data_IF_259430105802
#
_entry.id   IF_259430105802
#
_cell.length_a   1.000
_cell.length_b   1.000
_cell.length_c   1.000
_cell.angle_alpha   90.00
_cell.angle_beta   90.00
_cell.angle_gamma   90.00
#
_symmetry.space_group_name_H-M   'P 1'
#
loop_
_entity.id
_entity.type
_entity.pdbx_description
1 polymer ?
#
# COMPACT_ATOMS: atom_id res chain seq x y z
N UNK A 1 -20.63 14.84 1.79
CA UNK A 1 -19.67 15.32 1.64
C UNK A 1 -18.61 14.19 1.12
N UNK A 2 -18.08 14.28 -0.34
CA UNK A 2 -17.66 13.51 -0.89
C UNK A 2 -16.59 13.18 -0.61
N UNK A 3 -16.03 11.43 0.24
CA UNK A 3 -15.12 11.10 0.67
C UNK A 3 -13.76 10.73 -0.70
N UNK A 4 -14.19 11.28 -1.84
CA UNK A 4 -12.96 11.18 -2.95
C UNK A 4 -12.14 12.10 -3.20
N UNK A 5 -12.17 13.29 -2.05
CA UNK A 5 -10.97 14.22 -1.97
C UNK A 5 -10.34 13.93 -0.92
N UNK A 6 -10.58 12.51 0.26
CA UNK A 6 -10.28 12.50 1.43
C UNK A 6 -8.89 12.08 1.19
N UNK A 7 -8.55 11.05 0.67
CA UNK A 7 -6.72 10.71 0.31
C UNK A 7 -5.99 12.36 -0.19
N UNK A 8 -6.32 13.12 -1.17
CA UNK A 8 -5.89 14.42 -2.27
C UNK A 8 -4.70 14.99 -1.83
N UNK A 9 -4.34 14.46 -0.37
CA UNK A 9 -3.10 15.62 -0.50
C UNK A 9 -1.50 15.35 1.09
N UNK A 10 -2.51 14.72 2.04
CA UNK A 10 -1.79 14.38 3.17
C UNK A 10 -0.83 13.42 3.00
N UNK A 11 -1.56 11.99 2.13
CA UNK A 11 -1.03 11.11 2.61
C UNK A 11 0.46 10.96 1.57
N UNK A 12 0.70 12.16 0.63
CA UNK A 12 1.71 12.30 0.10
C UNK A 12 2.69 12.91 0.89
N UNK A 13 2.56 13.97 1.97
CA UNK A 13 3.29 13.79 2.62
C UNK A 13 4.09 13.01 3.51
N UNK A 14 3.34 11.72 4.07
CA UNK A 14 3.67 10.77 4.63
C UNK A 14 4.49 9.68 3.78
N UNK A 15 3.77 9.79 2.36
CA UNK A 15 4.93 8.75 1.53
C UNK A 15 6.48 9.63 1.32
N UNK A 16 6.49 10.90 1.47
CA UNK A 16 8.16 11.69 0.92
C UNK A 16 8.52 11.46 2.53
N UNK A 17 7.66 11.17 3.94
CA UNK A 17 8.64 10.77 5.02
C UNK A 17 8.64 9.58 4.77
N UNK A 18 8.03 8.98 4.56
CA UNK A 18 8.40 7.45 4.34
C UNK A 18 9.97 7.23 3.08
N UNK A 19 9.86 7.77 2.45
CA UNK A 19 11.17 7.93 1.02
C UNK A 19 12.31 8.12 1.72
N UNK A 20 12.31 9.30 2.83
CA UNK A 20 13.23 9.93 3.16
C UNK A 20 13.81 9.01 4.42
N UNK A 21 13.18 7.88 4.77
CA UNK A 21 13.14 7.22 6.26
C UNK A 21 13.87 5.87 5.14
N UNK A 22 13.19 5.61 4.13
CA UNK A 22 13.78 4.67 3.06
C UNK A 22 14.90 4.80 2.66
N UNK A 23 15.64 6.14 2.39
CA UNK A 23 16.72 6.12 1.94
C UNK A 23 17.73 5.90 3.15
N UNK A 24 17.42 6.83 4.19
CA UNK A 24 18.38 6.65 5.72
C UNK A 24 18.46 5.12 5.78
N UNK A 25 17.59 4.11 5.79
CA UNK A 25 17.75 2.87 5.83
C UNK A 25 18.75 1.91 4.93
N UNK A 26 18.61 2.49 3.77
CA UNK A 26 19.65 1.42 2.86
C UNK A 26 21.00 2.16 2.72
N UNK A 27 21.04 3.55 2.69
CA UNK A 27 22.20 4.20 2.41
C UNK A 27 23.12 3.61 4.08
N UNK A 28 22.80 3.44 5.00
CA UNK A 28 23.51 2.39 5.92
C UNK A 28 24.17 3.86 6.74
N UNK A 29 24.00 5.01 6.60
CA UNK A 29 24.69 6.39 7.17
C UNK A 29 24.87 5.94 8.80
N UNK A 30 25.84 5.73 8.99
CA UNK A 30 25.80 5.99 10.62
C UNK A 30 25.32 7.25 11.16
N UNK A 31 24.55 6.76 11.97
CA UNK A 31 23.38 7.71 12.29
C UNK A 31 24.05 8.85 13.54
N UNK A 32 24.94 10.14 12.78
CA UNK A 32 24.91 11.05 13.13
C UNK A 32 23.77 12.05 13.85
N UNK A 33 24.18 12.28 15.33
CA UNK A 33 23.09 13.06 15.70
C UNK A 33 22.66 14.56 15.03
N UNK A 34 23.20 15.04 14.20
CA UNK A 34 23.32 16.39 13.06
C UNK A 34 21.91 15.43 12.39
N UNK A 35 22.25 13.89 11.23
CA UNK A 35 21.18 13.30 11.11
C UNK A 35 19.72 13.41 11.37
N UNK A 36 19.91 12.58 12.65
CA UNK A 36 18.80 12.49 13.25
C UNK A 36 18.36 13.78 13.57
N UNK A 37 19.17 14.31 13.90
CA UNK A 37 18.35 15.77 14.56
C UNK A 37 17.73 16.46 13.42
N UNK A 38 18.38 16.46 12.25
CA UNK A 38 17.65 17.25 11.08
C UNK A 38 16.39 16.32 10.49
N UNK A 39 16.24 15.04 10.89
CA UNK A 39 14.90 13.93 10.50
C UNK A 39 13.76 14.33 11.56
N UNK A 40 14.41 14.98 12.70
CA UNK A 40 13.08 15.20 13.73
C UNK A 40 12.51 16.67 13.03
N UNK A 41 13.52 17.35 13.08
CA UNK A 41 13.58 18.64 12.36
C UNK A 41 12.01 19.02 11.24
N UNK A 42 12.63 17.70 10.44
CA UNK A 42 11.96 17.67 8.99
C UNK A 42 10.55 16.89 9.57
N UNK A 43 10.85 15.50 10.14
CA UNK A 43 9.21 15.52 10.41
C UNK A 43 8.73 15.71 11.05
N UNK A 44 8.48 17.01 12.51
CA UNK A 44 8.16 17.82 13.26
C UNK A 44 7.13 18.94 12.52
N UNK A 45 8.24 19.46 11.05
CA UNK A 45 7.38 20.74 9.83
C UNK A 45 6.42 19.68 9.00
N UNK A 46 6.68 18.43 8.54
CA UNK A 46 5.76 17.93 8.26
C UNK A 46 4.32 17.17 8.67
N UNK A 47 4.64 17.38 10.11
CA UNK A 47 3.89 17.24 11.03
C UNK A 47 2.50 18.56 11.53
N UNK A 48 3.69 19.93 11.46
CA UNK A 48 2.66 20.92 11.79
C UNK A 48 1.97 21.06 10.10
N UNK A 49 2.51 20.85 9.10
CA UNK A 49 1.92 20.77 7.44
C UNK A 49 0.65 20.06 7.32
N UNK A 50 0.78 18.85 7.86
CA UNK A 50 -0.44 17.81 7.83
C UNK A 50 -1.61 18.65 9.16
N UNK A 51 -0.95 19.06 10.18
CA UNK A 51 -1.89 19.77 10.89
C UNK A 51 -2.97 20.38 10.48
N UNK A 52 -1.75 21.55 9.77
CA UNK A 52 -2.55 22.91 9.61
C UNK A 52 -3.77 22.12 8.40
N UNK A 53 -3.32 21.43 7.38
CA UNK A 53 -4.33 20.97 6.45
C UNK A 53 -5.37 20.13 6.49
N UNK A 54 -5.36 19.89 7.79
CA UNK A 54 -6.43 18.68 8.91
C UNK A 54 -7.44 19.88 9.66
N UNK A 55 -7.21 20.79 9.95
CA UNK A 55 -7.88 21.99 10.18
C UNK A 55 -8.48 22.37 9.42
N UNK A 56 -7.67 23.22 8.05
CA UNK A 56 -8.61 23.56 6.91
C UNK A 56 -9.66 22.71 5.85
N UNK A 57 -9.50 21.43 6.53
CA UNK A 57 -10.93 20.89 5.92
C UNK A 57 -12.36 21.06 6.60
N UNK A 58 -12.60 21.97 8.33
CA UNK A 58 -13.02 22.07 9.26
C UNK A 58 -13.15 23.84 8.97
N UNK A 59 -13.02 24.15 8.45
CA UNK A 59 -13.49 25.14 7.54
C UNK A 59 -12.61 26.67 8.57
N UNK A 60 -11.41 26.15 9.28
CA UNK A 60 -10.44 26.80 9.77
C UNK A 60 -9.25 27.16 8.95
N UNK A 61 -9.66 28.52 8.17
CA UNK A 61 -8.57 28.76 6.73
C UNK A 61 -7.58 30.05 7.54
N UNK A 62 -7.67 30.32 9.18
CA UNK A 62 -6.60 31.10 9.08
C UNK A 62 -5.04 30.27 9.76
N UNK A 63 -4.18 31.02 9.46
CA UNK A 63 -2.88 30.00 10.00
C UNK A 63 -2.34 30.50 11.57
N UNK A 64 -2.99 29.72 12.43
CA UNK A 64 -2.53 30.60 13.86
C UNK A 64 -2.12 29.56 14.68
N UNK A 65 -2.07 29.64 15.95
CA UNK A 65 -1.27 28.34 16.76
C UNK A 65 -2.53 27.82 16.91
N UNK A 66 -3.63 28.26 17.34
CA UNK A 66 -5.03 27.82 17.93
C UNK A 66 -5.38 26.49 16.72
N UNK A 67 -5.63 26.98 15.34
CA UNK A 67 -5.71 26.12 14.20
C UNK A 67 -4.87 24.86 14.04
N UNK A 68 -3.84 25.41 14.13
CA UNK A 68 -2.51 24.44 13.98
C UNK A 68 -2.94 23.23 15.45
N UNK A 69 -2.68 23.69 16.45
CA UNK A 69 -3.41 22.65 17.56
C UNK A 69 -4.80 21.85 17.60
N UNK A 70 -5.94 22.32 17.24
CA UNK A 70 -7.02 21.74 16.67
C UNK A 70 -6.81 20.78 15.35
N UNK A 71 -6.18 20.65 14.21
CA UNK A 71 -5.71 20.29 13.20
C UNK A 71 -5.22 19.14 14.01
N UNK A 72 -3.63 19.18 14.59
CA UNK A 72 -2.57 18.40 15.52
C UNK A 72 -4.06 17.22 16.17
N UNK A 73 -4.86 17.59 16.80
CA UNK A 73 -5.61 17.00 17.68
C UNK A 73 -6.98 15.80 16.18
N UNK A 74 -6.97 16.58 15.53
CA UNK A 74 -7.75 16.04 14.43
C UNK A 74 -6.95 14.95 14.09
N UNK A 75 -5.48 14.98 13.93
CA UNK A 75 -4.49 14.62 12.66
C UNK A 75 -4.66 13.36 13.52
N UNK A 76 -3.87 13.85 15.21
CA UNK A 76 -4.13 12.56 16.13
C UNK A 76 -5.15 11.15 15.63
N UNK A 77 -6.67 11.82 16.41
CA UNK A 77 -7.60 11.13 16.16
C UNK A 77 -7.17 10.30 15.09
N UNK A 78 -7.43 10.79 13.96
CA UNK A 78 -7.09 10.44 12.73
C UNK A 78 -6.10 9.05 12.15
N UNK A 79 -5.17 9.65 12.91
CA UNK A 79 -4.19 8.66 13.25
C UNK A 79 -4.04 7.28 14.01
N UNK A 80 -4.84 7.60 15.09
CA UNK A 80 -5.15 5.97 15.70
C UNK A 80 -6.78 5.71 15.25
N UNK A 81 -7.53 6.30 15.01
CA UNK A 81 -8.75 5.40 14.80
C UNK A 81 -8.05 4.31 12.87
N UNK A 82 -7.26 5.17 12.12
CA UNK A 82 -7.03 4.37 10.99
C UNK A 82 -6.17 3.17 11.10
N UNK A 83 -5.17 3.16 12.71
CA UNK A 83 -4.17 1.83 12.99
C UNK A 83 -5.53 1.00 13.65
N UNK A 84 -6.24 1.55 14.48
CA UNK A 84 -7.01 0.52 15.33
C UNK A 84 -8.61 0.42 13.98
N UNK A 85 -8.98 0.77 13.21
CA UNK A 85 -9.88 0.52 11.96
C UNK A 85 -9.96 -0.25 11.22
N UNK A 86 -8.35 -1.03 11.06
CA UNK A 86 -8.93 -2.52 10.31
C UNK A 86 -9.04 -3.63 11.20
N UNK A 87 -8.59 -3.69 12.24
CA UNK A 87 -8.47 -4.88 13.31
C UNK A 87 -10.21 -5.03 13.30
N UNK A 88 -10.91 -3.46 13.85
CA UNK A 88 -12.38 -3.45 14.00
C UNK A 88 -13.08 -3.86 12.86
N UNK A 89 -12.58 -3.59 11.65
CA UNK A 89 -13.28 -3.68 10.62
C UNK A 89 -13.19 -5.40 10.17
N UNK A 90 -11.73 -6.19 10.56
CA UNK A 90 -11.67 -7.45 10.30
C UNK A 90 -13.00 -8.29 11.18
N UNK A 91 -12.86 -8.21 12.41
CA UNK A 91 -14.10 -8.06 13.34
C UNK A 91 -15.34 -8.41 13.16
N UNK A 92 -15.68 -7.59 12.02
CA UNK A 92 -17.47 -7.16 12.13
C UNK A 92 -17.49 -8.03 11.03
N UNK A 93 -16.53 -8.22 9.80
CA UNK A 93 -16.57 -8.60 8.86
C UNK A 93 -16.86 -10.31 9.29
N UNK A 94 -16.06 -11.16 10.39
CA UNK A 94 -16.15 -12.43 10.79
C UNK A 94 -17.65 -12.93 11.53
N UNK A 95 -17.78 -11.36 12.44
CA UNK A 95 -19.12 -11.67 13.02
C UNK A 95 -20.20 -11.15 12.25
N UNK A 96 -20.62 -10.65 10.93
CA UNK A 96 -21.42 -11.09 10.05
C UNK A 96 -21.49 -11.71 8.94
N UNK A 97 -20.99 -12.57 8.98
CA UNK A 97 -20.67 -13.63 8.09
C UNK A 97 -20.47 -13.31 6.48
N UNK A 98 -19.61 -12.31 6.21
CA UNK A 98 -19.35 -11.76 4.86
C UNK A 98 -19.28 -12.54 3.78
N UNK A 99 -18.22 -13.45 4.18
CA UNK A 99 -17.78 -14.91 3.72
C UNK A 99 -18.91 -15.66 2.95
N UNK A 100 -20.04 -15.81 3.50
CA UNK A 100 -21.09 -16.27 2.91
C UNK A 100 -21.82 -15.72 2.29
N UNK A 101 -21.95 -14.16 2.64
CA UNK A 101 -22.70 -12.79 1.64
C UNK A 101 -22.22 -13.10 0.27
N UNK A 102 -20.88 -13.19 -0.18
CA UNK A 102 -20.54 -13.30 -0.78
C UNK A 102 -20.36 -14.18 -1.87
N UNK A 103 -20.75 -15.17 -1.73
CA UNK A 103 -20.89 -16.51 -1.84
C UNK A 103 -20.16 -17.72 -1.90
N UNK A 104 -19.30 -17.15 -0.43
CA UNK A 104 -17.56 -18.33 -0.52
C UNK A 104 -16.58 -17.49 -0.47
N UNK A 105 -15.63 -18.77 -0.93
CA UNK A 105 -14.39 -18.88 -1.18
C UNK A 105 -14.03 -17.76 -2.73
N UNK A 106 -13.14 -17.14 -2.65
CA UNK A 106 -12.87 -16.95 -4.06
C UNK A 106 -11.24 -17.07 -4.89
N UNK A 107 -10.85 -17.96 -4.02
CA UNK A 107 -9.75 -18.26 -4.66
C UNK A 107 -8.45 -17.28 -5.37
N UNK A 108 -8.31 -16.03 -4.77
CA UNK A 108 -7.66 -15.11 -5.10
C UNK A 108 -7.82 -14.20 -6.24
N UNK A 109 -9.28 -14.56 -6.37
CA UNK A 109 -10.31 -13.05 -7.25
C UNK A 109 -10.36 -12.02 -6.28
N UNK A 110 -10.10 -11.61 -4.98
CA UNK A 110 -10.63 -10.92 -3.77
C UNK A 110 -9.42 -10.15 -4.11
N UNK A 111 -7.96 -10.61 -3.86
CA UNK A 111 -6.78 -10.17 -3.52
C UNK A 111 -5.88 -9.69 -4.91
N UNK A 112 -5.94 -10.07 -6.12
CA UNK A 112 -5.83 -9.98 -6.59
C UNK A 112 -7.01 -9.49 -8.31
N UNK A 113 -7.46 -8.98 -7.33
CA UNK A 113 -9.01 -8.32 -8.21
C UNK A 113 -8.90 -7.42 -9.50
N UNK A 114 -7.86 -6.73 -9.45
CA UNK A 114 -6.65 -5.96 -10.15
C UNK A 114 -6.17 -6.56 -11.44
N UNK A 115 -6.39 -7.82 -11.32
CA UNK A 115 -6.02 -8.50 -12.36
C UNK A 115 -7.60 -8.90 -13.13
N UNK A 116 -8.45 -9.55 -11.76
CA UNK A 116 -9.70 -10.17 -12.67
C UNK A 116 -10.42 -9.27 -13.38
N UNK A 117 -10.26 -7.84 -13.11
CA UNK A 117 -11.57 -6.91 -13.54
C UNK A 117 -10.42 -6.49 -14.96
N UNK A 118 -9.74 -6.55 -15.00
CA UNK A 118 -8.83 -6.04 -16.56
C UNK A 118 -8.95 -7.49 -17.43
N UNK A 119 -8.66 -8.71 -16.87
CA UNK A 119 -9.39 -9.72 -17.24
C UNK A 119 -10.74 -9.84 -18.24
N UNK A 120 -11.48 -9.24 -17.20
CA UNK A 120 -12.33 -9.29 -17.29
C UNK A 120 -13.42 -8.59 -18.75
N UNK A 121 -12.66 -7.60 -18.73
CA UNK A 121 -12.80 -6.24 -19.64
C UNK A 121 -12.13 -6.42 -20.91
N UNK A 122 -10.61 -7.39 -21.42
CA UNK A 122 -10.59 -7.85 -22.30
C UNK A 122 -10.93 -9.21 -22.79
N UNK A 123 -11.64 -9.87 -21.68
CA UNK A 123 -12.27 -11.20 -22.47
C UNK A 123 -13.70 -11.57 -23.12
N UNK A 124 -14.16 -9.75 -22.53
CA UNK A 124 -15.99 -9.31 -22.95
C UNK A 124 -15.72 -8.72 -24.49
N UNK A 125 -14.70 -8.41 -24.80
CA UNK A 125 -14.33 -8.55 -26.14
C UNK A 125 -14.43 -9.13 -27.07
N UNK A 126 -13.97 -10.60 -26.44
CA UNK A 126 -14.32 -12.09 -27.10
C UNK A 126 -15.81 -12.48 -26.96
N UNK A 127 -16.65 -11.72 -26.13
CA UNK A 127 -17.95 -12.12 -25.76
C UNK A 127 -18.13 -13.21 -24.51
N UNK A 128 -16.83 -13.66 -23.75
CA UNK A 128 -16.39 -13.91 -22.67
C UNK A 128 -16.59 -13.17 -21.55
N UNK A 129 -17.91 -13.34 -20.44
CA UNK A 129 -18.03 -13.08 -19.28
C UNK A 129 -17.37 -13.98 -18.11
N UNK A 130 -16.67 -13.43 -17.43
CA UNK A 130 -16.15 -13.80 -16.06
C UNK A 130 -16.42 -13.41 -14.80
N UNK A 131 -16.92 -13.72 -13.43
CA UNK A 131 -17.71 -13.56 -12.61
C UNK A 131 -16.72 -12.13 -11.95
N UNK A 132 -18.01 -10.96 -11.42
CA UNK A 132 -17.14 -9.62 -11.41
C UNK A 132 -17.49 -10.01 -9.50
N UNK A 133 -16.05 -10.46 -9.06
CA UNK A 133 -16.65 -10.24 -7.55
C UNK A 133 -16.41 -8.73 -7.07
N UNK A 134 -15.38 -8.18 -7.50
CA UNK A 134 -15.43 -6.64 -7.31
C UNK A 134 -16.88 -6.09 -7.22
N UNK A 135 -17.56 -5.95 -7.97
CA UNK A 135 -19.00 -5.71 -7.85
C UNK A 135 -19.78 -6.08 -6.38
N UNK A 136 -19.37 -7.22 -5.92
CA UNK A 136 -20.05 -8.00 -5.37
C UNK A 136 -19.25 -7.32 -3.58
N UNK A 137 -18.05 -7.29 -3.73
CA UNK A 137 -17.25 -7.01 -2.45
C UNK A 137 -17.19 -5.70 -2.60
N UNK A 138 -16.96 -4.92 -3.86
CA UNK A 138 -17.26 -3.21 -3.22
C UNK A 138 -18.66 -2.66 -3.19
N UNK A 139 -19.68 -3.21 -3.74
CA UNK A 139 -21.24 -3.12 -3.20
C UNK A 139 -21.38 -2.96 -1.70
N UNK A 140 -20.92 -4.26 -1.32
CA UNK A 140 -20.96 -4.87 0.26
C UNK A 140 -19.90 -4.05 0.58
N UNK A 141 -18.89 -3.65 0.90
CA UNK A 141 -18.20 -3.01 1.49
C UNK A 141 -18.34 -1.34 1.43
N UNK A 142 -19.08 -0.89 0.34
CA UNK A 142 -19.69 0.67 0.48
C UNK A 142 -20.46 0.53 0.95
N UNK A 143 -21.61 -0.61 1.11
CA UNK A 143 -23.05 -0.16 1.88
C UNK A 143 -23.04 -0.27 3.26
N UNK A 144 -21.79 -1.30 3.92
CA UNK A 144 -21.72 -1.31 5.07
C UNK A 144 -21.07 0.08 6.11
N UNK A 145 -22.25 0.06 6.85
CA UNK A 145 -21.10 1.22 7.80
C UNK A 145 -21.13 1.15 9.13
N UNK A 146 -19.78 0.69 9.77
CA UNK A 146 -19.45 0.08 10.86
C UNK A 146 -18.82 1.32 11.93
N UNK A 147 -19.56 1.27 13.33
CA UNK A 147 -19.23 2.08 13.87
C UNK A 147 -17.67 2.13 14.36
N UNK A 148 -17.36 2.82 14.50
CA UNK A 148 -15.99 2.76 15.74
C UNK A 148 -15.32 3.41 16.51
N UNK A 149 -16.71 3.85 17.06
CA UNK A 149 -17.36 4.27 18.35
C UNK A 149 -17.76 5.63 18.71
N UNK A 150 -18.33 6.12 19.75
CA UNK A 150 -19.06 7.40 19.50
C UNK A 150 -20.20 7.73 18.30
N UNK A 151 -20.11 8.75 17.52
CA UNK A 151 -21.25 8.99 16.51
C UNK A 151 -20.19 8.60 15.09
N UNK A 152 -19.06 8.19 15.54
CA UNK A 152 -18.33 8.11 14.09
C UNK A 152 -18.56 6.94 13.55
N UNK A 153 -18.87 6.62 12.14
CA UNK A 153 -19.01 5.64 11.44
C UNK A 153 -17.73 5.71 10.05
N UNK A 154 -17.07 4.08 9.73
CA UNK A 154 -16.53 4.11 8.66
C UNK A 154 -17.13 2.98 7.65
N UNK A 155 -16.76 3.28 6.30
CA UNK A 155 -17.26 2.75 5.42
C UNK A 155 -16.19 2.08 4.52
N UNK A 156 -15.44 1.71 4.98
CA UNK A 156 -13.61 1.46 4.93
C UNK A 156 -13.52 0.02 5.37
N UNK A 157 -13.76 -1.12 4.70
CA UNK A 157 -13.56 -2.43 4.36
C UNK A 157 -12.31 -3.05 3.56
N UNK A 158 -11.08 -2.23 3.53
CA UNK A 158 -10.26 -2.53 2.71
C UNK A 158 -8.64 -2.68 3.58
N UNK A 159 -9.05 -4.48 4.65
CA UNK A 159 -7.68 -4.65 5.01
C UNK A 159 -7.23 -5.62 4.09
N UNK A 160 -5.77 -5.76 4.13
CA UNK A 160 -5.23 -6.61 3.46
C UNK A 160 -5.56 -8.40 4.12
N UNK A 161 -5.73 -8.43 5.25
CA UNK A 161 -6.34 -9.02 5.84
C UNK A 161 -7.75 -9.86 5.47
N UNK A 162 -8.59 -9.57 5.34
CA UNK A 162 -9.96 -9.19 5.00
C UNK A 162 -9.79 -9.96 3.15
N UNK A 163 -9.31 -9.14 2.66
CA UNK A 163 -9.06 -9.89 0.76
C UNK A 163 -8.61 -11.31 1.23
N UNK A 164 -7.38 -11.68 1.65
CA UNK A 164 -6.87 -12.78 2.13
C UNK A 164 -7.90 -13.75 2.46
N UNK A 165 -8.32 -13.74 3.57
CA UNK A 165 -9.75 -14.42 4.40
C UNK A 165 -10.48 -14.78 3.22
N UNK A 166 -11.32 -13.47 2.36
CA UNK A 166 -12.36 -13.84 1.35
C UNK A 166 -11.57 -15.13 0.44
N UNK A 167 -10.64 -15.05 0.19
CA UNK A 167 -10.26 -16.18 -1.34
C UNK A 167 -9.95 -17.25 -0.19
N UNK A 168 -9.37 -17.08 0.71
CA UNK A 168 -8.86 -18.87 1.18
C UNK A 168 -9.21 -18.84 2.76
N UNK A 169 -9.51 -18.28 3.26
CA UNK A 169 -9.91 -17.96 4.75
C UNK A 169 -8.57 -17.99 5.56
N UNK A 170 -8.37 -18.62 6.64
CA UNK A 170 -7.23 -18.27 7.52
C UNK A 170 -5.94 -18.80 7.61
N UNK A 171 -6.15 -19.62 6.17
CA UNK A 171 -5.14 -20.09 5.86
C UNK A 171 -4.46 -18.83 4.22
N UNK A 172 -5.24 -18.07 3.80
CA UNK A 172 -4.78 -17.26 2.96
C UNK A 172 -4.01 -16.01 3.58
N UNK A 173 -4.91 -15.79 4.87
CA UNK A 173 -4.37 -14.46 5.57
C UNK A 173 -2.47 -15.26 6.27
N UNK A 174 -2.28 -16.39 6.19
CA UNK A 174 -0.80 -16.61 6.23
C UNK A 174 0.06 -17.18 5.37
N UNK A 175 -0.98 -17.49 4.28
CA UNK A 175 0.55 -17.61 3.27
C UNK A 175 0.41 -16.87 2.10
N UNK A 176 -0.24 -15.79 2.34
CA UNK A 176 -0.15 -14.78 1.08
C UNK A 176 0.83 -14.01 1.84
N UNK A 177 1.00 -13.10 2.86
CA UNK A 177 1.93 -12.30 2.95
C UNK A 177 2.94 -12.89 3.13
N UNK A 178 2.91 -14.12 4.07
CA UNK A 178 4.14 -15.47 3.55
C UNK A 178 5.25 -15.33 2.54
N UNK A 179 4.21 -15.84 1.67
CA UNK A 179 4.91 -15.67 0.19
C UNK A 179 5.43 -14.10 -0.69
N UNK A 180 4.59 -13.31 -0.37
CA UNK A 180 4.90 -12.00 -0.74
C UNK A 180 6.43 -11.44 0.20
N UNK A 181 6.82 -11.70 1.32
CA UNK A 181 7.59 -11.28 2.11
C UNK A 181 8.82 -12.31 1.39
N UNK A 182 9.18 -13.29 1.22
CA UNK A 182 9.85 -13.99 0.47
C UNK A 182 10.34 -14.05 -1.16
N UNK A 183 9.44 -13.05 -1.83
CA UNK A 183 9.66 -11.90 -2.71
C UNK A 183 10.29 -10.82 -2.46
N UNK A 184 10.14 -10.05 -1.11
CA UNK A 184 10.38 -9.30 -0.62
C UNK A 184 12.35 -9.25 -0.88
N UNK A 185 12.40 -10.67 0.00
CA UNK A 185 13.72 -11.03 0.75
C UNK A 185 14.77 -11.69 -0.81
N UNK A 186 14.10 -11.82 -1.78
CA UNK A 186 14.14 -11.95 -3.01
C UNK A 186 14.86 -11.15 -4.03
N UNK A 187 13.80 -9.87 -3.89
CA UNK A 187 14.14 -8.31 -4.15
C UNK A 187 15.65 -7.79 -3.58
N UNK A 188 15.39 -7.85 -2.31
CA UNK A 188 16.62 -7.51 -1.42
C UNK A 188 17.84 -8.45 -1.43
N UNK A 189 17.74 -9.41 -1.86
CA UNK A 189 18.94 -9.96 -2.19
C UNK A 189 19.88 -9.34 -3.35
N UNK A 190 18.98 -9.72 -4.30
CA UNK A 190 18.93 -8.92 -5.73
C UNK A 190 19.64 -7.77 -5.97
N UNK A 191 19.38 -6.29 -5.22
CA UNK A 191 19.56 -4.93 -4.57
C UNK A 191 21.30 -5.13 -4.07
N UNK A 192 21.46 -6.16 -3.28
CA UNK A 192 22.67 -5.83 -2.68
C UNK A 192 23.88 -6.10 -3.51
N UNK A 193 23.36 -7.30 -4.83
CA UNK A 193 24.16 -7.78 -5.76
C UNK A 193 24.48 -6.97 -6.80
N UNK A 194 23.31 -6.07 -7.10
CA UNK A 194 23.58 -5.41 -8.43
C UNK A 194 22.97 -4.22 -8.19
N UNK A 195 22.63 -3.76 -7.45
CA UNK A 195 22.23 -2.19 -6.81
C UNK A 195 22.04 -1.51 -7.98
N UNK A 196 21.01 -1.75 -8.62
CA UNK A 196 20.57 -1.27 -10.31
C UNK A 196 19.45 -0.16 -9.77
N UNK A 197 19.14 0.82 -10.46
CA UNK A 197 18.26 1.69 -10.25
C UNK A 197 16.52 1.03 -10.38
N UNK A 198 16.43 0.36 -11.05
CA UNK A 198 15.28 -0.68 -11.42
C UNK A 198 15.25 -0.99 -9.97
N UNK A 199 16.48 -1.88 -9.33
CA UNK A 199 15.93 -2.48 -8.01
C UNK A 199 16.02 -1.84 -6.92
N UNK A 200 16.27 -0.42 -6.97
CA UNK A 200 16.38 0.47 -5.61
C UNK A 200 14.88 1.33 -5.74
N UNK A 201 14.04 1.87 -6.96
CA UNK A 201 12.57 1.71 -7.10
C UNK A 201 11.96 0.81 -6.78
N UNK A 202 11.94 -0.34 -7.22
CA UNK A 202 11.55 -1.98 -7.34
C UNK A 202 11.33 -1.91 -5.30
N UNK A 203 12.46 -1.46 -4.41
CA UNK A 203 12.38 -2.05 -3.34
C UNK A 203 11.66 -0.88 -2.78
N UNK A 204 11.88 0.46 -3.02
CA UNK A 204 10.74 1.80 -2.65
C UNK A 204 9.44 1.05 -2.70
N UNK A 205 9.31 1.02 -3.96
CA UNK A 205 7.80 0.63 -3.83
C UNK A 205 7.08 -0.67 -3.20
N UNK A 206 7.93 -1.54 -2.67
CA UNK A 206 7.61 -2.99 -2.11
C UNK A 206 7.46 -2.06 -0.44
N UNK A 207 8.42 -1.40 -0.36
CA UNK A 207 8.64 -0.77 1.14
C UNK A 207 7.14 0.02 1.11
N UNK A 208 6.91 1.02 0.63
CA UNK A 208 5.70 1.70 0.39
C UNK A 208 4.37 0.44 0.47
N UNK A 209 4.06 -0.26 -0.15
CA UNK A 209 3.30 -1.16 -0.12
C UNK A 209 3.11 -1.61 1.03
N UNK A 210 4.10 -2.02 1.76
CA UNK A 210 4.22 -2.80 2.93
C UNK A 210 3.76 -2.09 4.28
N UNK A 211 4.09 -0.67 3.96
CA UNK A 211 3.41 0.65 5.18
C UNK A 211 1.82 0.86 4.98
N UNK A 212 1.55 0.77 3.68
CA UNK A 212 0.03 0.98 3.23
C UNK A 212 -0.69 -0.37 3.44
N UNK A 213 0.00 -1.85 3.97
CA UNK A 213 -0.78 -2.75 3.53
C UNK A 213 -2.20 -2.94 4.76
N UNK A 214 -1.83 -2.28 6.02
CA UNK A 214 -2.85 -2.60 7.24
C UNK A 214 -3.75 -1.57 6.71
N UNK A 215 -3.87 -0.80 5.50
CA UNK A 215 -5.13 0.59 5.39
C UNK A 215 -5.54 -0.30 3.93
N UNK A 216 -4.98 -0.71 3.03
CA UNK A 216 -5.02 -0.87 1.43
C UNK A 216 -4.17 -1.79 0.76
N UNK A 217 -4.66 -3.00 0.65
CA UNK A 217 -3.82 -4.07 -0.28
C UNK A 217 -3.59 -3.17 -1.81
N UNK A 218 -2.18 -2.92 -1.68
CA UNK A 218 -1.90 -2.05 -3.13
C UNK A 218 -1.68 -2.97 -4.02
N UNK A 219 -1.34 -4.58 -3.84
CA UNK A 219 -1.55 -5.33 -5.25
C UNK A 219 -3.07 -5.99 -5.85
N UNK A 220 -4.21 -5.82 -4.68
CA UNK A 220 -5.69 -5.48 -5.61
C UNK A 220 -5.31 -4.42 -6.73
N UNK A 221 -4.49 -3.34 -6.93
CA UNK A 221 -4.49 -2.42 -7.95
C UNK A 221 -4.06 -2.97 -9.11
N UNK A 222 -4.22 -3.23 -10.54
CA UNK A 222 -3.66 -3.39 -11.24
C UNK A 222 -2.16 -2.71 -12.16
N UNK A 223 -2.22 -1.48 -11.25
CA UNK A 223 -0.94 -0.93 -11.48
C UNK A 223 0.17 -1.02 -10.85
N UNK A 224 -0.11 -1.60 -9.55
CA UNK A 224 0.80 -1.77 -8.61
C UNK A 224 1.06 -3.25 -8.89
N UNK A 225 0.45 -4.30 -9.62
CA UNK A 225 1.12 -5.79 -10.09
C UNK A 225 1.71 -5.14 -11.62
N UNK A 226 1.69 -4.43 -12.24
CA UNK A 226 2.30 -3.95 -13.71
C UNK A 226 3.28 -3.28 -12.86
N UNK A 227 3.85 -2.49 -12.23
CA UNK A 227 4.73 -1.81 -12.32
C UNK A 227 5.66 -2.86 -11.63
N UNK A 228 5.28 -3.64 -10.42
CA UNK A 228 6.51 -4.39 -10.05
C UNK A 228 6.64 -5.63 -11.02
N UNK A 229 5.69 -6.55 -12.28
CA UNK A 229 6.37 -7.27 -12.77
C UNK A 229 7.19 -6.50 -13.87
N UNK A 230 6.98 -5.03 -14.15
CA UNK A 230 7.56 -4.43 -14.93
C UNK A 230 9.44 -4.34 -14.63
N UNK A 231 9.30 -3.79 -13.27
CA UNK A 231 10.38 -3.77 -12.60
C UNK A 231 11.48 -4.56 -12.30
N UNK A 232 10.18 -5.97 -12.09
CA UNK A 232 11.40 -7.59 -11.88
C UNK A 232 11.38 -7.82 -13.36
N UNK A 233 11.20 -7.53 -13.98
CA UNK A 233 11.58 -7.76 -15.88
C UNK A 233 12.81 -7.16 -16.19
N UNK A 234 12.81 -5.54 -15.95
CA UNK A 234 14.17 -4.74 -16.29
C UNK A 234 15.43 -5.22 -15.59
N UNK A 235 15.45 -5.73 -13.89
CA UNK A 235 16.19 -5.81 -13.16
C UNK A 235 16.55 -7.18 -13.69
N UNK A 236 15.83 -8.46 -14.29
CA UNK A 236 16.13 -9.38 -14.43
C UNK A 236 16.92 -9.60 -15.67
N UNK A 237 16.47 -8.32 -16.92
CA UNK A 237 17.65 -7.93 -17.90
C UNK A 237 18.64 -7.30 -18.01
N UNK A 238 18.82 -6.62 -17.00
CA UNK A 238 20.12 -5.67 -16.67
C UNK A 238 21.03 -6.98 -16.65
N UNK A 239 20.93 -7.70 -15.50
CA UNK A 239 21.84 -8.69 -15.37
C UNK A 239 22.70 -9.43 -16.54
N UNK A 240 21.73 -10.02 -17.49
CA UNK A 240 21.68 -10.79 -18.88
C UNK A 240 22.40 -9.78 -19.72
N UNK A 241 22.59 -9.09 -19.86
CA UNK A 241 22.83 -8.06 -20.52
C UNK A 241 24.85 -7.58 -19.72
N UNK A 242 24.98 -7.43 -19.01
CA UNK A 242 26.29 -7.17 -18.17
C UNK A 242 26.83 -8.85 -18.47
N UNK A 243 26.26 -9.97 -18.00
CA UNK A 243 26.97 -11.19 -19.06
C UNK A 243 27.55 -11.52 -19.79
N UNK A 244 26.42 -11.27 -20.78
CA UNK A 244 26.40 -11.12 -22.66
C UNK A 244 27.54 -10.18 -22.46
N UNK A 245 27.94 -9.23 -22.48
CA UNK A 245 29.23 -8.52 -22.35
C UNK A 245 30.31 -8.92 -21.81
N UNK A 246 30.05 -9.00 -21.07
CA UNK A 246 31.80 -9.70 -20.05
C UNK A 246 32.15 -11.03 -20.55
N UNK A 247 31.09 -11.91 -21.28
CA UNK A 247 31.60 -12.85 -22.02
C UNK A 247 31.56 -12.71 -23.33
N UNK A 248 31.31 -11.64 -23.79
CA UNK A 248 32.08 -11.20 -25.44
C UNK A 248 33.51 -10.63 -25.13
N UNK A 249 33.66 -9.61 -24.38
CA UNK A 249 35.00 -9.73 -24.19
C UNK A 249 35.90 -10.68 -23.67
N UNK A 250 35.55 -11.59 -23.21
CA UNK A 250 36.50 -12.66 -22.50
C UNK A 250 36.84 -13.27 -24.14
N UNK A 251 36.02 -13.57 -24.60
CA UNK A 251 35.91 -13.99 -25.91
C UNK A 251 36.71 -14.00 -27.05
N UNK A 252 36.45 -12.18 -27.19
CA UNK A 252 37.20 -10.90 -28.31
C UNK A 252 38.94 -11.06 -27.59
N UNK A 253 39.00 -11.49 -26.21
CA UNK A 253 40.47 -11.79 -25.38
C UNK A 253 41.46 -13.15 -25.72
N UNK A 254 40.85 -13.97 -25.87
CA UNK A 254 41.15 -15.71 -26.34
C UNK A 254 41.25 -15.49 -27.93
#
# INVERSE_FOLDING_TARGET
>A
MDYALIGGGRTNFLVLLFAVFFVFMITGIKLKFKYVFSLCVFSLFIYVVISYFSAFRFDMQEFSLDTIREGASIFNENFVTYLVLPHRLFDYALQNDYLSQIGGYHYGLVSFDGINRYLRLFLRLFSIDIPAIYEKTTAMFQDTRIFIGGDSFSNYAYTNAIYHYLDFGIVGVFVIPFSFSLFIRWVIIKFYKTASVSSFCLLFYLYFVLMNCFFTWHLNKFYSLGFILFMVCVMCYDKNVLYRRINILIKKNM
#
